data_IF_243811885222
#
_entry.id   IF_243811885222
#
_cell.length_a   1.000
_cell.length_b   1.000
_cell.length_c   1.000
_cell.angle_alpha   90.00
_cell.angle_beta   90.00
_cell.angle_gamma   90.00
#
_symmetry.space_group_name_H-M   'P 1'
#
loop_
_entity.id
_entity.type
_entity.pdbx_description
1 polymer ?
#
# COMPACT_ATOMS: atom_id res chain seq x y z
N UNK A 1 -25.11 -65.38 35.08
CA UNK A 1 -24.07 -65.32 36.53
C UNK A 1 -22.74 -65.80 35.85
N UNK A 2 -22.04 -65.00 36.56
CA UNK A 2 -20.39 -64.99 36.74
C UNK A 2 -19.31 -66.04 35.41
N UNK A 3 -18.31 -65.68 35.23
CA UNK A 3 -17.69 -64.08 35.75
C UNK A 3 -15.98 -64.86 36.25
N UNK A 4 -15.26 -64.51 34.59
CA UNK A 4 -13.70 -64.25 35.37
C UNK A 4 -12.97 -65.82 35.42
N UNK A 5 -12.48 -66.06 34.45
CA UNK A 5 -10.97 -66.50 34.61
C UNK A 5 -9.16 -66.04 34.47
N UNK A 6 -8.69 -65.61 35.17
CA UNK A 6 -7.34 -65.18 35.48
C UNK A 6 -6.55 -66.54 35.09
N UNK A 7 -5.70 -66.33 34.20
CA UNK A 7 -4.26 -67.06 33.73
C UNK A 7 -3.04 -66.49 33.20
N UNK A 8 -2.26 -66.46 34.04
CA UNK A 8 -1.10 -65.03 33.65
C UNK A 8 -0.50 -66.30 32.46
N UNK A 9 0.81 -65.63 31.75
CA UNK A 9 1.64 -66.35 31.07
C UNK A 9 2.80 -64.74 31.58
N UNK A 10 4.36 -65.12 31.59
CA UNK A 10 5.37 -64.71 32.18
C UNK A 10 6.11 -64.91 30.54
N UNK A 11 6.28 -63.81 30.23
CA UNK A 11 7.99 -63.60 29.57
C UNK A 11 9.24 -65.06 28.98
N UNK A 12 9.00 -63.93 27.35
CA UNK A 12 10.49 -64.66 27.06
C UNK A 12 10.63 -63.33 25.82
N UNK A 13 12.05 -62.65 25.85
CA UNK A 13 13.09 -62.29 25.45
C UNK A 13 12.88 -62.11 23.43
N UNK A 14 12.77 -60.89 22.58
CA UNK A 14 13.17 -60.76 21.57
C UNK A 14 13.71 -59.47 21.41
N UNK A 15 14.88 -59.52 21.16
CA UNK A 15 16.69 -58.85 21.36
C UNK A 15 15.96 -57.35 20.45
N UNK A 16 16.97 -56.00 20.88
CA UNK A 16 17.12 -55.24 19.54
C UNK A 16 18.41 -55.37 19.27
N UNK A 17 18.74 -54.74 18.31
CA UNK A 17 20.44 -55.04 18.00
C UNK A 17 20.22 -52.89 18.01
N UNK A 18 21.62 -52.56 18.79
CA UNK A 18 21.95 -50.76 18.47
C UNK A 18 23.08 -51.41 17.46
N UNK A 19 23.21 -49.82 16.66
CA UNK A 19 24.39 -49.41 15.77
C UNK A 19 25.06 -50.44 14.21
N UNK A 20 24.75 -49.43 13.37
CA UNK A 20 25.29 -49.65 12.05
C UNK A 20 25.30 -48.30 11.70
N UNK A 21 26.63 -47.57 11.72
CA UNK A 21 27.09 -45.77 11.42
C UNK A 21 26.78 -46.36 9.61
N UNK A 22 27.05 -45.46 9.18
CA UNK A 22 27.90 -44.50 8.06
C UNK A 22 27.55 -45.19 6.41
N UNK A 23 26.83 -44.04 5.86
CA UNK A 23 27.19 -43.54 4.75
C UNK A 23 26.17 -43.18 4.00
N UNK A 24 25.96 -41.32 4.17
CA UNK A 24 25.45 -40.60 2.87
C UNK A 24 26.72 -39.59 2.84
N UNK A 25 27.20 -39.52 2.03
CA UNK A 25 27.89 -38.32 1.87
C UNK A 25 27.82 -38.56 0.18
N UNK A 26 27.36 -37.21 -0.92
CA UNK A 26 27.91 -35.89 -0.50
C UNK A 26 27.28 -35.30 -1.38
N UNK A 27 26.54 -34.51 -1.72
CA UNK A 27 25.34 -33.42 -2.63
C UNK A 27 24.37 -32.16 -1.69
N UNK A 28 25.54 -31.16 -1.45
CA UNK A 28 25.30 -29.52 -0.87
C UNK A 28 24.91 -29.18 -2.49
N UNK A 29 23.87 -28.67 -1.95
CA UNK A 29 23.94 -26.54 -1.72
C UNK A 29 23.16 -26.36 -0.70
N UNK A 30 23.43 -25.89 0.21
CA UNK A 30 22.45 -24.99 1.27
C UNK A 30 22.19 -23.58 0.41
N UNK A 31 20.45 -23.58 0.02
CA UNK A 31 20.64 -22.32 -0.51
C UNK A 31 20.16 -21.14 1.33
N UNK A 32 21.26 -20.44 1.21
CA UNK A 32 21.31 -19.66 2.59
C UNK A 32 19.87 -18.48 1.94
N UNK A 33 18.81 -18.61 3.44
CA UNK A 33 17.60 -17.37 3.12
C UNK A 33 18.53 -15.83 3.68
N UNK A 34 19.09 -15.91 3.55
CA UNK A 34 20.24 -14.19 4.21
C UNK A 34 20.43 -13.53 2.93
N UNK A 35 19.74 -13.86 1.84
CA UNK A 35 19.87 -13.19 0.28
C UNK A 35 19.24 -11.75 0.06
N UNK A 36 18.11 -11.86 1.34
CA UNK A 36 17.30 -10.75 1.44
C UNK A 36 17.54 -9.55 2.59
N UNK A 37 18.92 -10.13 3.49
CA UNK A 37 18.89 -8.85 4.44
C UNK A 37 20.82 -9.11 4.65
N UNK A 38 21.14 -8.44 3.66
CA UNK A 38 22.40 -8.35 4.47
C UNK A 38 22.83 -6.76 3.01
N UNK A 39 23.41 -5.91 3.56
CA UNK A 39 23.34 -4.56 2.88
C UNK A 39 24.51 -4.79 2.18
N UNK A 40 25.09 -4.63 0.97
CA UNK A 40 26.27 -4.70 0.92
C UNK A 40 27.28 -3.74 1.25
N UNK A 41 27.78 -3.47 1.56
CA UNK A 41 28.94 -2.48 1.89
C UNK A 41 29.88 -1.46 0.38
N UNK A 42 28.72 -0.91 0.23
CA UNK A 42 29.17 0.34 -0.85
C UNK A 42 29.99 1.37 -0.34
N UNK A 43 31.37 0.76 -0.89
CA UNK A 43 32.33 1.25 -0.86
C UNK A 43 31.63 2.87 -1.81
N UNK A 44 31.86 3.76 -1.43
CA UNK A 44 31.64 5.39 -1.88
C UNK A 44 32.94 5.61 -2.81
N UNK A 45 32.85 5.26 -4.03
CA UNK A 45 33.83 5.71 -5.41
C UNK A 45 32.90 5.59 -6.41
N UNK A 46 32.82 6.79 -7.02
CA UNK A 46 32.48 7.08 -8.74
C UNK A 46 30.70 7.20 -8.79
N UNK A 47 30.26 8.57 -9.12
CA UNK A 47 29.88 9.06 -10.10
C UNK A 47 28.93 8.78 -10.56
N UNK A 48 27.56 8.70 -9.58
CA UNK A 48 26.02 9.08 -10.52
C UNK A 48 25.89 9.76 -11.36
N UNK A 49 26.13 10.16 -12.63
CA UNK A 49 25.63 11.24 -13.43
C UNK A 49 23.65 11.24 -13.12
N UNK A 50 23.65 12.21 -13.08
CA UNK A 50 22.41 12.97 -12.39
C UNK A 50 21.57 12.65 -14.40
N UNK A 51 20.45 12.15 -14.40
CA UNK A 51 19.42 11.97 -15.59
C UNK A 51 19.42 13.34 -16.35
N UNK A 52 19.63 13.99 -16.78
CA UNK A 52 19.10 15.71 -17.47
C UNK A 52 17.84 15.53 -17.36
N UNK A 53 16.92 15.68 -16.49
CA UNK A 53 15.47 16.56 -17.24
C UNK A 53 14.50 16.44 -15.49
N UNK A 54 14.93 15.82 -13.86
CA UNK A 54 14.46 16.21 -13.27
C UNK A 54 14.60 17.52 -12.15
N UNK A 55 14.04 18.16 -12.59
CA UNK A 55 13.47 19.85 -11.78
C UNK A 55 12.42 19.26 -11.04
N UNK A 56 12.71 18.70 -9.48
CA UNK A 56 11.76 18.96 -8.73
C UNK A 56 10.42 19.74 -8.85
N UNK A 57 9.60 19.40 -9.19
CA UNK A 57 8.54 20.72 -10.44
C UNK A 57 7.70 21.60 -9.59
N UNK A 58 8.65 22.92 -9.82
CA UNK A 58 8.16 23.77 -8.38
C UNK A 58 6.40 24.33 -8.73
N UNK A 59 6.02 23.90 -9.89
CA UNK A 59 4.37 24.41 -10.51
C UNK A 59 3.70 23.89 -9.25
N UNK A 60 3.96 23.39 -8.48
CA UNK A 60 3.09 21.89 -7.97
C UNK A 60 3.21 23.27 -6.53
N UNK A 61 3.71 23.67 -5.87
CA UNK A 61 4.12 25.07 -4.91
C UNK A 61 3.27 25.75 -4.72
N UNK A 62 3.18 26.93 -5.89
CA UNK A 62 2.70 27.76 -6.18
C UNK A 62 1.30 28.51 -6.62
N UNK A 63 0.77 27.05 -7.27
CA UNK A 63 -0.75 27.59 -7.12
C UNK A 63 -1.80 27.69 -6.14
N UNK A 64 -2.24 29.16 -6.18
CA UNK A 64 -3.47 29.13 -4.86
C UNK A 64 -4.44 27.99 -5.51
N UNK A 65 -4.36 27.13 -4.59
CA UNK A 65 -5.70 25.96 -4.29
C UNK A 65 -7.22 26.72 -4.32
N UNK A 66 -7.94 26.46 -5.41
CA UNK A 66 -9.57 27.01 -4.62
C UNK A 66 -10.41 26.56 -3.44
N UNK A 67 -10.52 27.14 -2.30
CA UNK A 67 -10.69 26.35 -1.59
C UNK A 67 -11.67 25.03 -1.52
N UNK A 68 -10.69 23.91 -1.07
CA UNK A 68 -11.37 22.40 -0.64
C UNK A 68 -13.22 23.15 0.62
N UNK A 69 -13.90 22.22 -0.25
CA UNK A 69 -15.11 22.39 0.47
C UNK A 69 -15.10 21.77 2.25
N UNK A 70 -15.43 21.59 3.07
CA UNK A 70 -15.22 20.90 4.32
C UNK A 70 -15.21 19.25 4.36
N UNK A 71 -14.37 18.62 4.61
CA UNK A 71 -13.79 17.34 4.86
C UNK A 71 -15.32 16.86 5.20
N UNK A 72 -16.11 17.16 5.95
CA UNK A 72 -17.06 16.42 6.21
C UNK A 72 -18.84 16.63 5.19
N UNK A 73 -18.28 17.05 3.87
CA UNK A 73 -19.81 17.34 3.26
C UNK A 73 -20.37 15.85 2.86
N UNK A 74 -21.41 15.49 2.97
CA UNK A 74 -22.41 14.33 2.31
C UNK A 74 -21.96 14.19 0.61
N UNK A 75 -21.87 13.34 0.66
CA UNK A 75 -22.06 12.46 -0.78
C UNK A 75 -22.65 12.99 -1.61
N UNK A 76 -22.69 13.66 -3.06
CA UNK A 76 -23.19 14.36 -3.57
C UNK A 76 -23.98 13.34 -4.75
N UNK A 77 -24.93 12.43 -5.09
CA UNK A 77 -25.39 11.43 -5.54
C UNK A 77 -26.08 11.68 -7.08
N UNK A 78 -25.54 12.57 -7.82
CA UNK A 78 -26.28 12.74 -9.22
C UNK A 78 -25.38 11.94 -10.07
N UNK A 79 -26.06 11.29 -10.89
CA UNK A 79 -26.01 10.27 -11.86
C UNK A 79 -24.81 11.08 -13.41
N UNK A 80 -24.26 10.40 -13.76
CA UNK A 80 -23.39 10.64 -14.80
C UNK A 80 -23.57 9.49 -15.95
N UNK A 81 -24.33 9.94 -17.16
CA UNK A 81 -24.47 8.95 -18.30
C UNK A 81 -23.33 8.05 -18.71
N UNK A 82 -23.48 6.79 -18.69
CA UNK A 82 -22.11 5.64 -18.20
C UNK A 82 -21.40 5.70 -17.84
N UNK A 83 -21.42 5.97 -16.41
CA UNK A 83 -20.67 6.25 -14.87
C UNK A 83 -19.50 5.39 -15.01
N UNK A 84 -18.15 5.84 -14.38
CA UNK A 84 -17.00 4.87 -14.31
C UNK A 84 -17.32 3.49 -13.50
N UNK A 85 -18.36 3.80 -12.58
CA UNK A 85 -18.92 2.72 -11.75
C UNK A 85 -18.97 1.59 -12.21
N UNK A 86 -20.25 1.27 -13.06
CA UNK A 86 -20.75 0.60 -13.80
C UNK A 86 -18.99 -0.24 -14.93
N UNK A 87 -19.00 0.68 -15.53
CA UNK A 87 -17.81 0.14 -16.33
C UNK A 87 -16.96 -0.60 -15.68
N UNK A 88 -16.44 -0.02 -14.35
CA UNK A 88 -15.06 -0.93 -13.25
C UNK A 88 -15.80 -1.71 -13.37
N UNK A 89 -16.97 -2.31 -12.57
CA UNK A 89 -18.00 -3.36 -12.33
C UNK A 89 -17.66 -4.21 -12.88
N UNK A 90 -18.33 -3.78 -14.71
CA UNK A 90 -17.93 -5.25 -15.61
C UNK A 90 -16.92 -5.49 -15.72
N UNK A 91 -15.73 -4.79 -16.03
CA UNK A 91 -14.58 -5.10 -16.13
C UNK A 91 -14.20 -6.09 -14.77
N UNK A 92 -14.20 -6.07 -13.83
CA UNK A 92 -13.83 -6.70 -12.99
C UNK A 92 -14.63 -8.29 -12.70
N UNK A 93 -15.85 -8.30 -12.85
CA UNK A 93 -16.65 -9.49 -13.23
C UNK A 93 -16.32 -10.05 -14.19
N UNK A 94 -15.83 -9.38 -15.65
CA UNK A 94 -14.85 -10.35 -17.06
C UNK A 94 -13.93 -10.73 -16.26
N UNK A 95 -12.75 -10.27 -15.24
CA UNK A 95 -12.02 -10.51 -14.84
C UNK A 95 -12.30 -12.10 -13.95
N UNK A 96 -12.98 -11.55 -13.62
CA UNK A 96 -13.62 -13.22 -12.31
C UNK A 96 -13.77 -14.22 -13.74
N UNK A 97 -14.92 -14.15 -14.61
CA UNK A 97 -15.54 -15.29 -15.14
C UNK A 97 -14.27 -15.62 -16.23
N UNK A 98 -13.16 -14.69 -16.45
CA UNK A 98 -11.83 -15.06 -17.48
C UNK A 98 -11.09 -16.13 -16.33
N UNK A 99 -11.31 -16.43 -15.06
CA UNK A 99 -10.15 -16.88 -13.85
C UNK A 99 -9.10 -15.73 -13.32
N UNK A 100 -8.85 -14.84 -14.39
CA UNK A 100 -7.85 -14.01 -14.00
C UNK A 100 -8.00 -13.33 -12.22
N UNK A 101 -9.06 -13.24 -11.89
CA UNK A 101 -9.75 -12.73 -10.48
C UNK A 101 -10.65 -14.27 -9.80
N UNK A 102 -9.71 -14.96 -8.70
CA UNK A 102 -10.31 -15.91 -8.15
C UNK A 102 -11.17 -15.33 -6.99
N UNK A 103 -12.50 -16.21 -7.01
CA UNK A 103 -13.41 -16.28 -6.21
C UNK A 103 -13.31 -16.07 -4.71
N UNK A 104 -12.04 -16.45 -4.26
CA UNK A 104 -11.72 -15.93 -2.94
C UNK A 104 -11.00 -14.98 -2.75
N UNK A 105 -10.80 -13.85 -3.74
CA UNK A 105 -10.65 -12.56 -3.89
C UNK A 105 -11.49 -11.37 -3.75
N UNK A 106 -11.21 -10.87 -3.00
CA UNK A 106 -12.11 -9.54 -2.77
C UNK A 106 -11.16 -8.11 -2.95
N UNK A 107 -12.18 -7.32 -3.71
CA UNK A 107 -11.54 -6.36 -4.55
C UNK A 107 -12.30 -4.74 -4.13
N UNK A 108 -11.56 -3.52 -3.35
CA UNK A 108 -12.05 -2.22 -3.78
C UNK A 108 -11.39 -1.16 -4.61
N UNK A 109 -12.40 -0.45 -4.99
CA UNK A 109 -11.83 0.34 -6.27
C UNK A 109 -12.45 1.75 -5.97
N UNK A 110 -11.76 2.78 -5.65
CA UNK A 110 -12.53 4.16 -6.03
C UNK A 110 -11.12 5.31 -6.44
N UNK A 111 -12.05 5.99 -7.14
CA UNK A 111 -11.81 7.08 -8.07
C UNK A 111 -12.46 8.58 -7.32
N UNK A 112 -11.81 9.58 -7.78
CA UNK A 112 -12.48 10.77 -6.78
C UNK A 112 -11.85 12.07 -7.93
N UNK A 113 -12.73 12.88 -8.67
CA UNK A 113 -12.01 13.97 -9.61
C UNK A 113 -12.00 14.84 -8.33
N UNK A 114 -10.96 15.60 -8.28
CA UNK A 114 -11.18 16.80 -7.10
C UNK A 114 -11.03 17.86 -7.89
N UNK A 115 -10.99 17.88 -9.47
CA UNK A 115 -11.38 19.20 -9.99
C UNK A 115 -13.16 19.23 -9.39
N UNK A 116 -14.42 18.51 -9.84
CA UNK A 116 -15.23 18.72 -9.12
C UNK A 116 -15.82 18.06 -7.98
N UNK A 117 -14.56 17.54 -7.58
CA UNK A 117 -15.03 16.90 -5.82
C UNK A 117 -16.01 15.54 -6.46
N UNK A 118 -16.37 15.14 -7.37
CA UNK A 118 -16.95 13.89 -7.29
C UNK A 118 -16.39 12.58 -7.19
N UNK A 119 -16.89 11.61 -6.62
CA UNK A 119 -16.51 10.56 -6.36
C UNK A 119 -17.38 9.73 -7.61
N UNK A 120 -16.50 9.30 -8.88
CA UNK A 120 -16.60 8.55 -10.14
C UNK A 120 -16.96 7.21 -9.76
N UNK A 121 -16.18 6.22 -8.86
CA UNK A 121 -16.38 4.64 -8.50
C UNK A 121 -16.17 4.67 -6.98
N UNK A 122 -17.13 3.85 -6.56
CA UNK A 122 -16.67 3.92 -4.93
C UNK A 122 -17.49 2.32 -4.92
N UNK A 123 -16.57 1.04 -6.07
CA UNK A 123 -16.88 -0.01 -5.34
C UNK A 123 -16.33 -0.48 -3.83
N UNK A 124 -17.08 -1.39 -3.09
CA UNK A 124 -16.40 -1.75 -1.78
C UNK A 124 -15.53 -1.06 -0.87
N UNK A 125 -15.70 0.39 -1.35
CA UNK A 125 -15.08 1.49 -1.23
C UNK A 125 -14.70 1.96 0.90
N UNK A 126 -15.75 1.43 1.56
CA UNK A 126 -16.05 1.36 2.97
C UNK A 126 -15.38 0.56 3.66
N UNK A 127 -14.89 -1.18 3.32
CA UNK A 127 -14.56 -1.73 3.66
C UNK A 127 -13.42 -1.77 4.28
N UNK A 128 -12.68 -2.19 5.53
CA UNK A 128 -11.71 -2.54 5.77
C UNK A 128 -10.85 -3.64 5.25
N UNK A 129 -9.81 -3.51 4.52
CA UNK A 129 -8.85 -4.13 3.64
C UNK A 129 -7.43 -4.65 5.00
N UNK A 130 -6.63 -5.54 4.19
CA UNK A 130 -5.12 -5.10 4.58
C UNK A 130 -4.93 -4.30 4.23
N UNK A 131 -4.19 -3.51 4.64
CA UNK A 131 -3.22 -2.03 4.24
C UNK A 131 -1.70 -2.71 3.45
N UNK A 132 -1.29 -3.73 4.00
CA UNK A 132 0.27 -3.67 4.05
C UNK A 132 0.88 -2.42 3.67
N UNK A 133 1.69 -2.20 2.81
CA UNK A 133 2.98 -1.34 2.82
C UNK A 133 1.73 0.56 2.55
N UNK A 134 0.58 0.05 1.93
CA UNK A 134 0.26 1.31 1.70
C UNK A 134 -0.27 2.18 3.11
N UNK A 135 0.13 1.51 4.57
CA UNK A 135 0.12 2.29 5.89
C UNK A 135 1.26 3.23 6.13
N UNK A 136 2.57 3.08 5.14
CA UNK A 136 3.28 3.79 5.20
C UNK A 136 3.31 4.87 5.44
N UNK A 137 2.57 6.02 4.32
CA UNK A 137 2.16 7.11 4.66
C UNK A 137 1.55 7.55 5.74
N UNK A 138 1.02 6.78 6.25
CA UNK A 138 0.09 6.96 7.50
C UNK A 138 0.85 7.33 8.83
N UNK A 139 2.10 6.07 8.60
CA UNK A 139 2.95 6.33 9.96
C UNK A 139 3.92 7.55 9.83
N UNK A 140 3.83 7.71 8.12
CA UNK A 140 4.84 9.32 8.15
C UNK A 140 4.16 10.52 8.76
N UNK A 141 3.08 10.50 8.54
CA UNK A 141 1.78 11.59 8.74
C UNK A 141 1.98 11.45 10.72
N UNK A 142 1.63 10.17 10.87
CA UNK A 142 1.41 10.22 12.19
C UNK A 142 3.04 10.81 13.36
N UNK A 143 3.87 10.85 12.56
CA UNK A 143 5.60 11.19 12.99
C UNK A 143 5.17 12.37 13.00
N UNK A 144 5.33 13.01 11.20
CA UNK A 144 4.74 14.70 11.43
C UNK A 144 4.03 15.21 12.19
N UNK A 145 3.11 15.19 12.52
CA UNK A 145 2.66 15.65 13.90
C UNK A 145 3.24 15.80 15.06
N UNK A 146 3.85 14.70 15.42
CA UNK A 146 4.90 14.66 16.19
C UNK A 146 5.56 15.71 16.46
N UNK A 147 6.35 15.85 14.82
CA UNK A 147 7.69 16.97 14.89
C UNK A 147 6.81 18.37 14.94
N UNK A 148 5.69 19.01 14.71
CA UNK A 148 4.63 19.37 14.17
C UNK A 148 4.69 19.78 15.49
N UNK A 149 4.32 19.07 17.00
CA UNK A 149 3.94 19.44 18.11
C UNK A 149 5.43 19.78 18.57
N UNK A 150 6.72 19.27 18.06
CA UNK A 150 7.54 19.54 18.52
C UNK A 150 8.26 18.54 20.00
N UNK A 151 7.43 17.46 19.82
CA UNK A 151 8.19 16.27 20.18
C UNK A 151 9.14 15.07 20.06
N UNK A 152 9.35 15.67 18.66
CA UNK A 152 10.22 14.74 17.62
C UNK A 152 11.15 15.79 16.27
N UNK A 153 12.01 15.24 15.93
CA UNK A 153 12.94 16.32 14.84
C UNK A 153 12.79 15.24 13.80
N UNK A 154 12.55 15.99 12.32
CA UNK A 154 12.51 15.36 11.68
C UNK A 154 14.35 15.77 10.43
N UNK A 155 15.52 15.99 11.08
CA UNK A 155 16.74 15.82 10.37
C UNK A 155 16.83 15.43 9.48
N UNK A 156 17.62 15.50 8.30
CA UNK A 156 18.49 14.63 7.50
C UNK A 156 18.68 13.14 7.27
N UNK A 157 18.91 12.85 8.43
CA UNK A 157 18.58 11.33 9.11
C UNK A 157 17.69 10.92 8.71
N UNK A 158 16.37 11.33 9.39
CA UNK A 158 14.86 10.61 9.01
C UNK A 158 14.59 11.36 7.94
N UNK A 159 15.33 12.27 6.65
CA UNK A 159 14.65 12.45 5.89
C UNK A 159 14.95 11.32 4.86
N UNK A 160 15.91 10.94 5.27
CA UNK A 160 16.65 10.20 4.30
C UNK A 160 15.93 8.46 4.37
N UNK A 161 15.10 8.33 6.19
CA UNK A 161 14.68 6.62 6.05
C UNK A 161 12.82 6.58 6.00
N UNK A 162 12.30 8.31 6.11
CA UNK A 162 11.61 8.76 5.09
C UNK A 162 11.42 8.39 3.97
N UNK A 163 12.36 8.71 2.81
CA UNK A 163 12.14 8.33 1.67
C UNK A 163 12.41 6.70 1.22
N UNK A 164 13.71 6.25 2.32
CA UNK A 164 13.46 4.78 2.44
C UNK A 164 12.02 3.90 2.19
N UNK A 165 11.95 4.52 3.25
CA UNK A 165 9.80 3.80 3.74
C UNK A 165 8.93 4.30 2.38
N UNK A 166 9.12 5.32 2.39
CA UNK A 166 8.06 5.56 0.83
C UNK A 166 8.47 5.09 -0.20
N UNK A 167 9.68 5.42 -0.92
CA UNK A 167 10.05 4.83 -2.48
C UNK A 167 10.57 3.38 -2.50
N UNK A 168 11.30 3.10 -1.66
CA UNK A 168 11.55 1.99 -1.43
C UNK A 168 11.03 0.63 -0.56
N UNK A 169 9.84 1.40 -0.13
CA UNK A 169 8.67 0.28 0.74
C UNK A 169 9.46 -0.37 1.75
N UNK A 170 11.20 0.16 2.42
CA UNK A 170 12.08 -0.46 3.50
C UNK A 170 11.59 -0.68 4.62
N UNK A 171 11.22 -1.89 5.38
CA UNK A 171 10.07 -2.25 6.61
C UNK A 171 11.35 -2.09 7.69
N UNK A 172 12.21 -2.14 7.74
CA UNK A 172 13.72 -1.41 8.64
C UNK A 172 13.00 -0.11 9.22
N UNK A 173 13.34 0.74 8.20
CA UNK A 173 12.86 2.58 7.77
C UNK A 173 11.56 2.78 8.71
N UNK A 174 10.84 1.73 8.47
CA UNK A 174 8.95 1.78 8.60
C UNK A 174 8.87 1.50 9.83
N UNK A 175 9.68 0.75 10.98
CA UNK A 175 9.55 0.26 12.17
C UNK A 175 10.20 1.32 12.73
N UNK A 176 11.28 1.60 12.31
CA UNK A 176 12.17 2.72 12.84
C UNK A 176 11.69 4.29 13.41
N UNK A 177 10.49 4.42 12.41
CA UNK A 177 9.71 5.41 12.35
C UNK A 177 8.51 5.36 13.67
N UNK A 178 8.26 3.90 13.48
CA UNK A 178 6.98 3.02 14.87
C UNK A 178 7.51 3.76 16.41
N UNK A 179 9.03 2.88 15.93
CA UNK A 179 9.99 3.17 17.43
C UNK A 179 10.00 4.58 17.97
N UNK A 180 10.19 5.38 17.09
CA UNK A 180 10.31 6.38 17.46
C UNK A 180 8.88 7.24 18.71
N UNK A 181 7.76 6.38 17.63
CA UNK A 181 6.46 6.91 18.33
C UNK A 181 6.45 6.28 19.44
N UNK A 182 7.40 5.51 20.28
CA UNK A 182 7.09 5.31 21.24
C UNK A 182 7.35 5.77 22.26
N UNK A 183 8.24 6.69 21.95
CA UNK A 183 8.26 7.72 22.81
C UNK A 183 7.57 8.76 23.42
N UNK A 184 7.00 8.98 22.87
CA UNK A 184 5.88 10.27 22.56
C UNK A 184 4.68 9.75 23.49
N UNK A 185 4.23 8.66 23.78
CA UNK A 185 3.28 8.00 25.15
C UNK A 185 3.40 7.09 25.61
N UNK A 186 2.25 6.69 26.91
CA UNK A 186 2.74 5.13 26.97
C UNK A 186 2.08 4.21 26.38
N UNK A 187 1.65 4.48 25.06
CA UNK A 187 1.26 3.57 23.88
C UNK A 187 2.44 3.18 23.07
N UNK A 188 1.93 1.61 22.76
CA UNK A 188 2.86 1.09 21.83
C UNK A 188 2.82 1.66 20.45
N UNK A 189 4.16 1.89 19.57
CA UNK A 189 4.23 2.54 18.45
C UNK A 189 3.10 2.69 17.26
N UNK A 190 2.79 1.05 17.07
CA UNK A 190 1.21 0.95 16.27
C UNK A 190 0.14 1.65 16.55
N UNK A 191 -0.28 1.59 18.11
CA UNK A 191 -1.13 2.66 18.68
C UNK A 191 -1.19 3.45 18.68
N UNK A 192 0.12 4.21 18.76
CA UNK A 192 0.48 5.65 18.52
C UNK A 192 0.01 6.74 17.27
N UNK A 193 0.19 5.65 16.50
CA UNK A 193 0.21 5.95 15.24
C UNK A 193 -1.73 6.01 14.52
N UNK A 194 -1.82 4.98 15.13
CA UNK A 194 -3.87 5.03 15.02
C UNK A 194 -3.82 6.01 15.97
N UNK A 195 -3.92 6.66 17.12
CA UNK A 195 -4.35 7.30 18.15
C UNK A 195 -3.94 8.88 17.55
N UNK A 196 -2.44 8.94 17.35
CA UNK A 196 -2.38 10.02 16.23
C UNK A 196 -3.64 10.85 15.71
N UNK A 197 -3.61 9.81 14.84
CA UNK A 197 -4.61 10.08 13.40
C UNK A 197 -5.65 9.80 13.23
N UNK A 198 -6.57 8.82 14.49
CA UNK A 198 -7.66 9.47 14.68
C UNK A 198 -8.18 10.82 15.95
N UNK A 199 -6.92 11.27 16.36
CA UNK A 199 -7.24 12.00 17.52
C UNK A 199 -7.29 13.68 16.49
N UNK A 200 -6.37 14.00 15.85
CA UNK A 200 -6.17 14.94 14.70
C UNK A 200 -7.56 14.76 13.39
N UNK A 201 -7.41 13.89 12.73
CA UNK A 201 -8.42 13.50 11.89
C UNK A 201 -8.99 12.33 11.75
N UNK A 202 -10.84 12.19 13.06
CA UNK A 202 -11.74 11.18 12.93
C UNK A 202 -12.15 10.96 11.75
N UNK A 203 -12.80 12.11 10.96
CA UNK A 203 -13.49 11.61 10.08
C UNK A 203 -12.35 11.28 8.78
N UNK A 204 -11.14 11.49 8.82
CA UNK A 204 -10.00 10.71 7.51
C UNK A 204 -9.99 9.36 7.42
N UNK A 205 -9.71 9.22 8.95
CA UNK A 205 -8.56 7.59 10.03
C UNK A 205 -10.29 6.70 10.14
N UNK A 206 -11.53 6.44 9.70
CA UNK A 206 -12.79 5.72 10.55
C UNK A 206 -12.39 4.27 10.81
N UNK A 207 -11.37 4.12 9.40
CA UNK A 207 -11.60 2.37 9.69
C UNK A 207 -10.04 2.24 9.33
N UNK A 208 -9.26 2.79 9.77
CA UNK A 208 -8.03 2.74 9.72
C UNK A 208 -7.71 1.68 11.30
N UNK A 209 -6.76 0.88 11.04
CA UNK A 209 -6.71 -0.24 12.23
C UNK A 209 -4.77 -0.26 12.00
N UNK A 210 -3.94 0.24 13.15
CA UNK A 210 -2.86 -0.08 13.01
C UNK A 210 -2.16 -0.57 14.01
N UNK A 211 -2.61 -1.78 14.41
CA UNK A 211 -2.19 -3.15 15.37
C UNK A 211 -0.99 -3.68 15.65
N UNK A 212 0.22 -3.41 14.55
CA UNK A 212 1.66 -3.71 14.54
C UNK A 212 2.76 -3.37 13.68
N UNK A 213 3.78 -3.46 14.46
CA UNK A 213 4.91 -3.32 13.36
C UNK A 213 4.76 -4.12 12.45
N UNK A 214 5.93 -3.47 11.14
CA UNK A 214 5.71 -4.24 10.18
C UNK A 214 6.65 -5.30 10.16
N UNK A 215 5.98 -6.38 9.88
CA UNK A 215 7.01 -7.60 10.84
C UNK A 215 8.01 -8.41 9.47
N UNK A 216 9.24 -9.34 10.20
CA UNK A 216 9.96 -9.87 9.21
C UNK A 216 8.91 -10.44 7.74
N UNK A 217 9.60 -10.19 6.37
CA UNK A 217 9.33 -10.70 5.38
C UNK A 217 7.91 -9.65 5.00
N UNK A 218 7.51 -8.87 5.58
CA UNK A 218 6.12 -7.72 5.49
C UNK A 218 4.86 -8.15 5.61
N UNK A 219 4.86 -9.76 6.08
CA UNK A 219 4.03 -9.98 6.31
C UNK A 219 2.32 -9.15 7.44
N UNK A 220 2.47 -7.76 7.09
CA UNK A 220 1.47 -7.07 7.21
C UNK A 220 0.02 -7.40 7.11
N UNK A 221 -0.41 -8.19 7.89
CA UNK A 221 -1.61 -8.38 7.50
C UNK A 221 -3.04 -8.37 8.68
N UNK A 222 -2.47 -7.42 9.71
CA UNK A 222 -3.56 -6.86 10.88
C UNK A 222 -3.48 -5.39 10.23
N UNK A 223 -2.68 -4.73 10.01
CA UNK A 223 -2.59 -3.53 9.62
C UNK A 223 -4.12 -2.83 8.60
N UNK A 224 -4.57 -2.34 8.93
CA UNK A 224 -5.90 -2.17 7.88
C UNK A 224 -6.18 -1.02 7.71
N UNK A 225 -6.99 -1.06 6.27
CA UNK A 225 -7.75 1.03 6.14
C UNK A 225 -8.45 0.45 5.02
N UNK A 226 -9.86 1.20 4.81
CA UNK A 226 -10.58 1.17 3.63
C UNK A 226 -10.27 2.13 2.54
N UNK A 227 -10.43 2.04 1.10
CA UNK A 227 -10.32 2.76 0.18
C UNK A 227 -10.42 4.43 0.20
N UNK A 228 -12.12 4.26 1.58
CA UNK A 228 -12.30 6.06 1.27
C UNK A 228 -11.46 6.51 2.27
N UNK A 229 -10.75 5.74 3.57
CA UNK A 229 -9.76 6.21 4.50
C UNK A 229 -8.69 6.87 3.46
N UNK A 230 -8.22 5.92 2.88
CA UNK A 230 -6.84 6.04 1.42
C UNK A 230 -7.39 7.34 0.86
N UNK A 231 -9.06 7.43 0.32
CA UNK A 231 -9.21 8.47 -0.11
C UNK A 231 -9.13 10.12 0.13
N UNK A 232 -9.94 9.97 1.64
CA UNK A 232 -9.85 11.61 2.56
C UNK A 232 -8.42 11.92 2.32
N UNK A 233 -7.61 10.99 2.98
CA UNK A 233 -6.01 11.31 2.88
C UNK A 233 -5.34 11.94 1.95
N UNK A 234 -5.36 10.91 0.86
CA UNK A 234 -4.71 11.63 -0.19
C UNK A 234 -5.48 13.33 -0.80
N UNK A 235 -7.20 13.19 -0.15
CA UNK A 235 -7.92 14.33 -0.44
C UNK A 235 -6.94 15.60 0.27
N UNK A 236 -7.06 15.22 1.72
CA UNK A 236 -6.63 16.51 2.82
C UNK A 236 -4.92 16.76 2.29
N UNK A 237 -4.32 15.62 2.10
CA UNK A 237 -2.82 15.84 1.11
C UNK A 237 -2.52 16.69 0.20
N UNK A 238 -3.94 16.53 -0.92
CA UNK A 238 -3.99 17.15 -2.09
C UNK A 238 -3.65 19.03 -1.89
N UNK A 239 -4.99 18.97 -0.66
CA UNK A 239 -5.08 20.52 -0.78
C UNK A 239 -4.70 21.17 0.49
N UNK A 240 -3.21 20.41 0.65
CA UNK A 240 -2.53 20.77 2.14
C UNK A 240 -3.00 21.21 3.42
N UNK A 241 -3.68 20.61 3.94
CA UNK A 241 -4.86 19.97 5.22
C UNK A 241 -4.14 19.40 6.36
N UNK A 242 -2.81 18.73 5.94
CA UNK A 242 -2.21 17.57 6.75
C UNK A 242 -0.94 18.31 7.10
N UNK A 243 -0.20 18.13 8.08
CA UNK A 243 1.25 18.72 8.51
C UNK A 243 1.95 18.16 7.61
N UNK A 244 2.82 18.82 6.89
CA UNK A 244 4.47 18.54 6.34
C UNK A 244 3.44 17.89 4.62
N UNK A 245 2.24 18.48 4.46
CA UNK A 245 1.61 18.15 3.22
C UNK A 245 2.68 18.36 2.09
N UNK A 246 3.70 19.38 1.62
CA UNK A 246 4.45 19.21 0.62
C UNK A 246 5.59 18.37 0.92
N UNK A 247 6.10 18.01 1.90
CA UNK A 247 7.35 16.81 1.74
C UNK A 247 6.35 15.21 1.96
N UNK A 248 5.10 15.08 2.22
CA UNK A 248 4.52 13.70 2.06
C UNK A 248 4.51 13.89 0.45
N UNK A 249 3.94 14.82 -0.54
CA UNK A 249 3.84 14.67 -1.77
C UNK A 249 4.99 15.05 -2.26
N UNK A 250 6.10 15.06 -2.11
CA UNK A 250 7.61 15.49 -2.48
C UNK A 250 7.84 13.33 -2.22
N UNK A 251 7.47 12.98 -1.24
CA UNK A 251 7.87 11.34 -0.79
C UNK A 251 7.44 10.39 -1.53
N UNK A 252 5.82 10.75 -1.67
CA UNK A 252 5.17 9.89 -2.65
C UNK A 252 5.29 10.30 -3.99
N UNK A 253 6.05 11.24 -4.26
CA UNK A 253 6.71 11.34 -6.03
C UNK A 253 7.77 10.90 -6.13
N UNK A 254 8.42 9.98 -5.45
CA UNK A 254 9.75 10.08 -5.78
C UNK A 254 9.53 8.38 -6.88
N UNK A 255 10.20 8.42 -7.46
CA UNK A 255 10.29 7.27 -8.46
C UNK A 255 10.34 6.09 -7.98
N UNK A 256 9.19 5.15 -8.74
CA UNK A 256 9.20 3.90 -8.02
C UNK A 256 8.55 3.01 -9.30
N UNK A 257 8.20 1.07 -8.92
CA UNK A 257 7.37 0.90 -9.97
C UNK A 257 6.13 0.52 -9.63
N UNK A 258 5.52 1.60 -9.87
CA UNK A 258 4.33 1.06 -9.52
C UNK A 258 2.93 0.73 -10.44
N UNK A 259 1.54 0.70 -10.07
CA UNK A 259 0.78 0.05 -10.87
C UNK A 259 -0.46 0.79 -11.17
N UNK A 260 -0.09 2.24 -11.05
CA UNK A 260 -1.27 3.19 -11.37
C UNK A 260 -0.87 4.08 -12.35
N UNK A 261 0.19 3.77 -12.95
CA UNK A 261 1.06 4.35 -13.99
C UNK A 261 1.77 3.68 -14.79
N UNK A 262 2.77 3.27 -13.96
CA UNK A 262 3.96 2.31 -14.70
C UNK A 262 3.15 0.45 -14.80
N UNK A 263 3.35 0.81 -16.35
CA UNK A 263 2.91 -0.16 -17.28
C UNK A 263 0.97 0.04 -17.52
N UNK A 264 0.59 1.26 -16.84
CA UNK A 264 -0.99 1.43 -17.36
C UNK A 264 -0.88 2.03 -19.05
N UNK A 265 -1.46 1.17 -20.27
CA UNK A 265 -1.17 1.39 -21.39
C UNK A 265 -1.96 2.98 -21.65
N UNK A 266 -3.12 2.97 -21.14
CA UNK A 266 -3.61 4.48 -21.45
C UNK A 266 -2.85 5.86 -20.64
N UNK A 267 -2.39 5.52 -19.41
CA UNK A 267 -2.07 6.82 -19.07
C UNK A 267 -0.72 7.99 -19.48
N UNK A 268 -1.04 9.42 -19.92
CA UNK A 268 -0.08 10.17 -20.49
C UNK A 268 1.14 9.49 -19.55
N UNK A 269 2.09 10.00 -20.34
CA UNK A 269 3.75 9.82 -19.81
C UNK A 269 4.05 11.22 -18.89
N UNK A 270 3.59 12.17 -19.37
CA UNK A 270 3.18 13.48 -18.85
C UNK A 270 2.68 13.66 -17.37
N UNK A 271 1.60 12.61 -16.99
CA UNK A 271 0.81 12.62 -15.46
C UNK A 271 1.83 12.73 -14.86
N UNK A 272 1.36 13.59 -13.64
CA UNK A 272 2.36 13.60 -12.42
C UNK A 272 1.68 12.60 -11.14
N UNK A 273 2.38 12.02 -10.48
CA UNK A 273 2.08 10.79 -9.75
C UNK A 273 2.60 11.38 -8.33
N UNK A 274 1.72 10.95 -7.43
CA UNK A 274 2.03 10.45 -5.80
C UNK A 274 1.22 9.10 -5.72
N UNK A 275 2.27 8.25 -5.02
CA UNK A 275 1.26 7.08 -5.11
C UNK A 275 2.39 6.62 -3.55
N UNK A 276 1.58 5.22 -3.05
CA UNK A 276 2.12 4.32 -2.42
C UNK A 276 1.65 2.66 -2.89
N UNK A 277 2.83 2.20 -3.04
CA UNK A 277 1.92 0.54 -3.18
C UNK A 277 2.25 -0.20 -2.16
N UNK A 278 1.23 -1.10 -2.23
CA UNK A 278 0.94 -2.58 -0.89
C UNK A 278 1.00 -3.84 -1.34
N UNK A 279 1.96 -4.72 -0.86
CA UNK A 279 1.57 -6.28 -1.55
C UNK A 279 2.44 -7.11 0.23
N UNK A 280 1.40 -7.57 0.06
CA UNK A 280 1.80 -9.06 0.84
C UNK A 280 1.21 -10.37 0.46
N UNK A 281 1.36 -11.52 0.43
CA UNK A 281 1.01 -12.68 0.25
C UNK A 281 -0.43 -12.69 0.33
N UNK A 282 -1.37 -12.29 0.51
CA UNK A 282 -2.48 -11.79 0.12
C UNK A 282 -3.50 -10.98 0.06
N UNK A 283 -2.41 -9.81 0.13
CA UNK A 283 -3.01 -8.15 -0.88
C UNK A 283 -2.18 -7.66 -2.02
N UNK A 284 -2.75 -7.01 -2.95
CA UNK A 284 -2.29 -6.35 -4.00
C UNK A 284 -2.93 -5.44 -3.86
N UNK A 285 -2.48 -4.13 -3.73
CA UNK A 285 -2.71 -2.76 -3.95
C UNK A 285 -2.19 -1.60 -4.68
N UNK A 286 -2.78 -0.83 -4.66
CA UNK A 286 -1.83 0.58 -4.99
C UNK A 286 -2.82 1.73 -4.76
N UNK A 287 -2.65 2.96 -4.03
CA UNK A 287 -3.26 4.20 -4.06
C UNK A 287 -2.63 5.85 -4.48
N UNK A 288 -2.85 6.29 -4.53
CA UNK A 288 -2.23 7.75 -5.19
C UNK A 288 -3.31 8.88 -6.01
N UNK A 289 -2.89 9.78 -5.97
CA UNK A 289 -3.31 10.97 -7.20
C UNK A 289 -2.47 11.19 -8.42
N UNK A 290 -3.15 10.92 -9.25
CA UNK A 290 -2.50 11.12 -10.65
C UNK A 290 -3.27 12.73 -10.68
N UNK A 291 -2.60 13.17 -11.67
CA UNK A 291 -2.36 14.84 -12.31
C UNK A 291 -2.18 14.60 -13.85
N UNK A 292 -3.31 14.51 -14.21
CA UNK A 292 -3.17 14.71 -15.87
C UNK A 292 -3.38 16.06 -16.44
N UNK A 293 -2.91 16.28 -17.91
CA UNK A 293 -2.85 17.12 -18.50
C UNK A 293 -3.80 17.33 -19.51
N UNK A 294 -4.37 18.22 -19.59
CA UNK A 294 -5.96 18.59 -20.22
C UNK A 294 -5.05 19.19 -21.82
N UNK A 295 -5.50 19.27 -23.00
CA UNK A 295 -5.57 20.30 -24.00
C UNK A 295 -5.20 21.51 -23.98
N UNK A 296 -6.04 22.21 -22.71
CA UNK A 296 -6.41 23.19 -22.55
C UNK A 296 -5.04 23.75 -21.85
N UNK A 297 -4.06 23.00 -21.06
CA UNK A 297 -3.05 23.13 -20.47
C UNK A 297 -3.05 23.23 -19.23
N UNK A 298 -4.48 23.20 -18.74
CA UNK A 298 -4.88 22.74 -17.29
C UNK A 298 -4.67 21.42 -16.41
N UNK A 299 -4.14 21.27 -15.34
CA UNK A 299 -3.81 19.87 -13.85
C UNK A 299 -5.42 19.54 -14.07
N UNK A 300 -5.92 18.56 -14.34
CA UNK A 300 -6.68 17.62 -13.30
C UNK A 300 -6.83 17.02 -12.58
N UNK A 301 -6.33 16.92 -10.95
CA UNK A 301 -5.96 15.91 -10.17
C UNK A 301 -7.13 14.76 -9.79
N UNK A 302 -6.66 13.62 -9.49
CA UNK A 302 -7.63 12.60 -8.83
C UNK A 302 -7.03 11.36 -8.58
N UNK A 303 -7.87 10.96 -7.37
CA UNK A 303 -7.61 9.99 -7.06
C UNK A 303 -7.81 8.33 -7.21
N UNK A 304 -6.77 7.78 -7.25
CA UNK A 304 -6.87 6.55 -7.57
C UNK A 304 -5.99 5.21 -6.67
N UNK A 305 -7.58 4.15 -5.72
CA UNK A 305 -7.27 3.35 -5.26
C UNK A 305 -7.57 2.10 -5.56
N UNK A 306 -6.83 1.23 -5.82
CA UNK A 306 -7.23 0.11 -5.96
C UNK A 306 -6.80 -1.75 -5.55
N UNK A 307 -7.48 -1.96 -4.55
CA UNK A 307 -7.13 -3.05 -3.62
C UNK A 307 -8.02 -4.37 -4.03
N UNK A 308 -6.84 -5.34 -4.01
CA UNK A 308 -7.32 -6.91 -3.89
C UNK A 308 -6.47 -7.71 -2.98
N UNK A 309 -7.75 -8.13 -2.25
CA UNK A 309 -7.41 -9.24 -1.14
C UNK A 309 -7.89 -10.90 -1.17
N UNK A 310 -6.45 -11.24 -0.81
CA UNK A 310 -7.26 -13.19 -0.95
C UNK A 310 -7.73 -13.32 0.50
N UNK A 311 -8.48 -14.28 0.93
CA UNK A 311 -8.82 -14.70 1.98
C UNK A 311 -7.23 -15.65 2.46
N UNK A 312 -6.44 -16.22 1.67
CA UNK A 312 -5.54 -17.21 2.13
C UNK A 312 -4.36 -16.50 1.56
N UNK A 313 -3.00 -16.79 2.37
CA UNK A 313 -2.06 -16.21 1.25
C UNK A 313 -2.10 -17.14 0.19
N UNK A 314 -1.36 -16.61 -0.95
CA UNK A 314 -0.90 -17.02 -2.28
C UNK A 314 0.45 -17.88 -2.26
N UNK A 315 0.16 -19.36 -2.63
CA UNK A 315 1.15 -20.17 -2.87
C UNK A 315 2.51 -19.73 -3.73
N UNK A 316 1.88 -19.17 -5.16
CA UNK A 316 2.98 -18.58 -5.99
C UNK A 316 3.24 -16.81 -5.78
N UNK A 317 3.60 -16.30 -4.40
CA UNK A 317 3.48 -15.19 -4.67
C UNK A 317 3.79 -13.82 -5.29
N UNK A 318 5.16 -14.37 -6.36
CA UNK A 318 4.94 -13.38 -7.42
C UNK A 318 4.99 -13.67 -8.64
N UNK A 319 4.10 -14.94 -9.19
CA UNK A 319 3.01 -14.72 -10.36
C UNK A 319 1.66 -14.17 -9.45
N UNK A 320 1.05 -14.30 -8.14
CA UNK A 320 0.04 -13.90 -8.09
C UNK A 320 0.02 -12.04 -8.30
N UNK A 321 1.03 -11.70 -7.14
CA UNK A 321 1.35 -9.93 -7.31
C UNK A 321 1.36 -9.18 -8.86
N UNK A 322 2.01 -10.62 -9.67
CA UNK A 322 2.29 -9.71 -11.02
C UNK A 322 0.49 -9.38 -11.58
N UNK A 323 -0.07 -10.86 -11.74
CA UNK A 323 -1.16 -11.04 -12.45
C UNK A 323 -2.53 -10.01 -11.94
N UNK A 324 -2.16 -9.30 -10.11
CA UNK A 324 -3.41 -8.64 -9.91
C UNK A 324 -2.66 -7.01 -10.01
N UNK A 325 -1.71 -7.15 -10.23
CA UNK A 325 -0.85 -5.53 -10.49
C UNK A 325 -1.09 -5.32 -12.23
N UNK A 326 -1.57 -6.39 -12.62
CA UNK A 326 -1.99 -6.09 -14.62
C UNK A 326 -3.25 -5.91 -14.27
N UNK A 327 -4.00 -6.46 -13.71
CA UNK A 327 -5.33 -5.99 -13.36
C UNK A 327 -5.62 -4.32 -12.92
N UNK A 328 -5.16 -4.01 -11.59
CA UNK A 328 -5.02 -2.82 -11.06
C UNK A 328 -4.57 -1.93 -12.47
N UNK A 329 -3.41 -1.98 -13.01
CA UNK A 329 -3.19 -1.17 -14.40
C UNK A 329 -3.88 -1.31 -15.40
N UNK A 330 -4.58 -2.15 -15.79
CA UNK A 330 -6.04 -2.49 -16.80
C UNK A 330 -7.20 -1.13 -15.99
N UNK A 331 -7.24 -1.24 -14.97
CA UNK A 331 -8.16 -0.38 -14.19
C UNK A 331 -8.04 0.90 -14.44
N UNK A 332 -6.37 1.25 -13.99
CA UNK A 332 -6.30 2.76 -13.65
C UNK A 332 -6.00 3.14 -15.46
N UNK A 333 -6.03 2.72 -16.40
CA UNK A 333 -6.13 2.54 -18.24
C UNK A 333 -7.48 2.90 -18.44
N UNK A 334 -8.27 2.30 -17.84
CA UNK A 334 -9.58 2.57 -17.93
C UNK A 334 -10.17 4.15 -17.00
N UNK A 335 -9.32 4.18 -16.34
CA UNK A 335 -9.99 5.29 -15.34
C UNK A 335 -9.80 6.66 -16.46
N UNK A 336 -8.06 6.90 -16.50
CA UNK A 336 -7.93 7.82 -17.49
C UNK A 336 -8.37 7.83 -18.84
N UNK A 337 -8.57 6.98 -19.63
CA UNK A 337 -9.68 7.17 -20.37
C UNK A 337 -10.60 7.96 -20.35
N UNK A 338 -11.61 7.49 -19.52
CA UNK A 338 -13.14 8.39 -18.53
C UNK A 338 -12.44 9.88 -18.54
N UNK A 339 -11.31 9.67 -17.59
CA UNK A 339 -10.86 11.17 -17.21
C UNK A 339 -10.45 12.22 -18.72
N UNK A 340 -10.39 10.84 -19.34
CA UNK A 340 -9.92 11.77 -20.85
C UNK A 340 -10.82 11.94 -21.92
N UNK A 341 -12.61 11.62 -21.44
CA UNK A 341 -13.29 12.01 -22.18
C UNK A 341 -14.39 13.20 -21.34
N UNK A 342 -14.23 13.14 -20.38
CA UNK A 342 -14.52 13.66 -19.15
C UNK A 342 -13.81 15.28 -19.14
N UNK A 343 -12.38 15.69 -19.53
CA UNK A 343 -11.88 16.93 -19.34
C UNK A 343 -11.40 16.69 -20.33
N UNK A 344 -11.22 16.40 -21.64
CA UNK A 344 -10.24 16.55 -23.01
C UNK A 344 -8.65 16.94 -22.66
N UNK A 345 -8.05 15.44 -21.86
CA UNK A 345 -6.91 15.09 -21.58
C UNK A 345 -5.87 14.59 -22.90
N UNK A 346 -5.08 14.74 -22.84
CA UNK A 346 -3.60 14.91 -24.08
C UNK A 346 -3.76 13.09 -24.08
#
# INVERSE_FOLDING_TARGET
MAGLGALSATAVFGSLPRDAAAQWNSGAPPDDPNRYNRPPEYDYSRGYNRPPGYNTYPGWQNRKSEPARPLDDPYPTTPIPSGLNPTIQRYITLQRQAGRLAANESSAWLVQDFTTNRYLATLNADMAYQSASMIKPFVALAFFYKVQDGELEYSPFQRHRMEAMIQYSNNHATNYFIELLNRTSGRSGPAEVEHTLKLRHPGLFRHTQVLENIPRGGRSYRNRASALDYSRFLQALWYNQLPYSAELKRLMSLPNRDRIYTGATAVSRGTWVFDKTGTTARLCGDMGILVAQGRDGRRYPYTFIGIIEKARPASNYTSWKNARGNIIREVSSLVYTHMQQMHDLV
#
